data_IF_751197585648
#
_entry.id   IF_751197585648
#
_cell.length_a   1.000
_cell.length_b   1.000
_cell.length_c   1.000
_cell.angle_alpha   90.00
_cell.angle_beta   90.00
_cell.angle_gamma   90.00
#
_symmetry.space_group_name_H-M   'P 1'
#
loop_
_entity.id
_entity.type
_entity.pdbx_description
1 polymer ?
#
# COMPACT_ATOMS: atom_id res chain seq x y z
N UNK A 1 11.42 -12.78 -3.83
CA UNK A 1 11.42 -11.62 -2.89
C UNK A 1 10.66 -12.32 -1.70
N UNK A 2 11.37 -12.51 -0.37
CA UNK A 2 10.74 -13.13 0.83
C UNK A 2 10.37 -12.33 1.49
N UNK A 3 9.37 -11.97 1.99
CA UNK A 3 8.47 -11.48 3.24
C UNK A 3 8.55 -11.80 4.34
N UNK A 4 8.98 -11.29 5.27
CA UNK A 4 8.93 -12.05 6.84
C UNK A 4 8.46 -10.81 7.24
N UNK A 5 6.89 -10.93 7.87
CA UNK A 5 6.43 -10.20 8.73
C UNK A 5 5.35 -10.46 10.16
N UNK A 6 5.34 -10.37 10.90
CA UNK A 6 4.37 -10.40 11.87
C UNK A 6 3.22 -9.45 11.80
N UNK A 7 1.85 -10.69 11.90
CA UNK A 7 0.42 -10.81 11.93
C UNK A 7 0.15 -9.57 11.06
N UNK A 8 -0.97 -9.87 9.86
CA UNK A 8 -1.79 -8.68 9.05
C UNK A 8 -2.21 -7.54 9.82
N UNK A 9 -2.62 -6.24 9.76
CA UNK A 9 -3.15 -5.46 10.09
C UNK A 9 -4.70 -5.07 10.11
N UNK A 10 -5.27 -5.21 10.95
CA UNK A 10 -6.62 -4.63 10.68
C UNK A 10 -7.18 -3.03 10.22
N UNK A 11 -6.44 -2.47 10.20
CA UNK A 11 -6.65 -1.20 9.79
C UNK A 11 -5.23 -0.70 9.52
N UNK A 12 -5.70 0.19 8.34
CA UNK A 12 -4.31 0.82 7.74
C UNK A 12 -4.01 2.63 8.22
N UNK A 13 -3.02 3.19 7.98
CA UNK A 13 -1.79 4.59 8.17
C UNK A 13 -1.46 4.64 6.92
N UNK A 14 -1.32 5.32 6.76
CA UNK A 14 -0.52 6.29 5.52
C UNK A 14 1.07 5.47 6.02
N UNK A 15 1.93 5.02 5.35
CA UNK A 15 3.17 4.50 5.57
C UNK A 15 3.01 2.95 5.43
N UNK A 16 2.05 2.60 5.93
CA UNK A 16 1.23 1.42 5.42
C UNK A 16 1.89 0.50 3.98
N UNK A 17 2.41 -0.92 4.33
CA UNK A 17 2.77 -1.35 2.93
C UNK A 17 1.70 -2.37 3.00
N UNK A 18 0.98 -2.24 1.37
CA UNK A 18 -0.24 -3.18 1.08
C UNK A 18 0.99 -4.12 -0.21
N UNK A 19 0.02 -5.44 -0.07
CA UNK A 19 0.34 -6.36 -0.63
C UNK A 19 -0.97 -6.59 -1.12
N UNK A 20 -0.56 -7.47 -2.37
CA UNK A 20 -1.72 -8.27 -3.19
C UNK A 20 -1.30 -9.84 -3.36
N UNK A 21 -2.25 -10.76 -3.80
CA UNK A 21 -2.20 -11.77 -4.20
C UNK A 21 -1.24 -12.26 -5.35
N UNK A 22 -1.20 -11.01 -6.44
CA UNK A 22 -0.19 -10.91 -7.80
C UNK A 22 0.98 -10.64 -7.56
N UNK A 23 1.55 -10.56 -5.76
CA UNK A 23 2.94 -10.12 -5.22
C UNK A 23 2.98 -8.84 -6.00
N UNK A 24 2.47 -8.03 -6.34
CA UNK A 24 2.57 -6.59 -6.06
C UNK A 24 2.49 -5.83 -4.89
N UNK A 25 2.96 -5.08 -4.66
CA UNK A 25 3.62 -3.71 -3.30
C UNK A 25 3.00 -2.54 -3.17
N UNK A 26 1.92 -2.26 -3.01
CA UNK A 26 1.92 -0.56 -2.69
C UNK A 26 1.97 -0.13 -1.15
N UNK A 27 2.36 1.24 -1.55
CA UNK A 27 2.08 2.45 -0.23
C UNK A 27 0.79 3.35 -0.69
N UNK A 28 0.54 3.76 0.08
CA UNK A 28 -0.53 5.04 0.75
C UNK A 28 0.75 5.89 1.33
N UNK A 29 0.84 7.27 0.99
CA UNK A 29 1.98 8.03 1.26
C UNK A 29 0.90 9.30 1.73
N UNK A 30 1.31 10.13 2.87
CA UNK A 30 0.50 11.46 2.35
C UNK A 30 0.89 12.36 2.32
N UNK A 31 1.16 13.51 1.22
CA UNK A 31 1.48 14.83 1.20
C UNK A 31 1.12 16.20 1.57
N UNK A 32 1.23 16.31 3.01
CA UNK A 32 0.55 17.28 4.01
C UNK A 32 0.37 18.81 3.00
N UNK A 33 -0.83 18.94 2.30
CA UNK A 33 -0.64 20.37 2.04
C UNK A 33 -1.41 20.97 0.81
N UNK A 34 -1.73 19.36 0.10
CA UNK A 34 -2.18 18.62 -0.87
C UNK A 34 -3.84 18.80 -1.08
N UNK A 35 -4.95 19.43 -2.13
CA UNK A 35 -6.15 19.04 -1.93
C UNK A 35 -6.92 17.58 -1.59
N UNK A 36 -5.97 16.50 -2.58
CA UNK A 36 -5.88 15.17 -2.44
C UNK A 36 -4.61 14.53 -1.81
N UNK A 37 -4.28 14.49 -0.71
CA UNK A 37 -2.97 14.34 0.26
C UNK A 37 -2.66 13.06 0.23
N UNK A 38 -3.24 12.01 0.10
CA UNK A 38 -3.53 10.70 -0.08
C UNK A 38 -2.60 10.00 -1.54
N UNK A 39 -1.89 9.35 -1.56
CA UNK A 39 -1.08 9.18 -3.21
C UNK A 39 -0.71 7.80 -3.06
N UNK A 40 -1.60 6.70 -3.64
CA UNK A 40 -1.34 5.03 -3.98
C UNK A 40 -0.14 5.14 -4.74
N UNK A 41 0.68 4.31 -3.99
CA UNK A 41 2.17 4.69 -5.06
C UNK A 41 2.14 2.97 -5.30
N UNK A 42 2.74 2.52 -6.34
CA UNK A 42 3.35 1.13 -6.63
C UNK A 42 4.84 0.80 -6.60
N UNK A 43 5.39 0.48 -5.20
CA UNK A 43 6.88 0.30 -5.13
C UNK A 43 7.61 -0.47 -5.78
N UNK A 44 6.80 -0.95 -7.49
CA UNK A 44 7.83 -1.86 -8.31
C UNK A 44 8.22 -0.89 -8.86
N UNK A 45 7.18 -0.38 -9.49
CA UNK A 45 7.34 0.64 -10.72
C UNK A 45 7.22 1.99 -10.33
N UNK A 46 7.67 2.57 -9.22
CA UNK A 46 7.32 4.18 -8.81
C UNK A 46 6.78 4.87 -8.99
N UNK A 47 5.33 4.06 -9.68
CA UNK A 47 4.33 4.88 -10.15
C UNK A 47 3.48 5.65 -9.13
N UNK A 48 3.22 6.61 -9.50
CA UNK A 48 1.38 7.45 -8.87
C UNK A 48 0.17 6.56 -9.73
N UNK A 49 -0.24 5.58 -8.61
CA UNK A 49 -1.71 5.06 -9.42
C UNK A 49 -2.92 6.28 -9.33
N UNK A 50 -3.07 6.74 -8.04
CA UNK A 50 -4.47 7.18 -7.79
C UNK A 50 -4.06 8.32 -6.64
N UNK A 51 -4.46 9.76 -6.61
CA UNK A 51 -4.87 10.08 -5.64
C UNK A 51 -5.95 10.72 -4.83
N UNK A 52 -5.98 10.67 -3.64
CA UNK A 52 -7.47 10.48 -3.18
C UNK A 52 -7.74 12.18 -1.77
N UNK A 53 -8.47 12.49 -1.82
CA UNK A 53 -9.23 13.26 -0.92
C UNK A 53 -9.13 12.71 0.50
N UNK A 54 -9.12 11.43 1.21
CA UNK A 54 -9.25 10.82 2.11
C UNK A 54 -8.65 9.30 2.50
N UNK A 55 -8.41 9.15 3.18
CA UNK A 55 -7.63 7.63 3.49
C UNK A 55 -8.51 6.06 2.60
N UNK A 56 -8.21 5.75 1.36
CA UNK A 56 -9.30 4.71 0.63
C UNK A 56 -9.52 3.79 1.80
N UNK A 57 -10.93 2.92 1.27
CA UNK A 57 -11.30 1.57 1.52
C UNK A 57 -10.42 0.39 1.07
N UNK A 58 -10.71 -0.93 1.85
CA UNK A 58 -10.35 -1.76 0.99
C UNK A 58 -10.68 -1.64 -0.73
N UNK A 59 -11.59 -1.61 -0.80
CA UNK A 59 -12.22 -2.15 -2.05
C UNK A 59 -12.19 -0.80 -3.06
N UNK A 60 -11.93 0.49 -3.01
CA UNK A 60 -11.52 1.36 -3.64
C UNK A 60 -9.73 0.81 -3.78
N UNK A 61 -9.72 0.99 -3.20
CA UNK A 61 -8.03 0.16 -3.70
C UNK A 61 -8.11 -0.85 -4.54
N UNK A 62 -8.73 -2.28 -4.28
CA UNK A 62 -8.53 -3.13 -4.79
C UNK A 62 -9.69 -3.02 -6.67
N UNK A 63 -10.13 -1.63 -6.69
CA UNK A 63 -10.95 -1.59 -7.79
C UNK A 63 -9.76 -0.28 -8.58
N UNK A 64 -9.17 0.07 -7.84
CA UNK A 64 -7.81 1.24 -8.67
C UNK A 64 -6.93 0.53 -8.79
N UNK A 65 -6.53 -0.68 -8.08
CA UNK A 65 -5.39 -1.35 -8.54
C UNK A 65 -5.46 -2.77 -9.53
N UNK A 66 -6.69 -3.01 -9.39
CA UNK A 66 -7.31 -4.32 -10.22
C UNK A 66 -6.87 -5.56 -9.78
N UNK A 67 -6.83 -5.45 -8.59
CA UNK A 67 -5.96 -6.78 -7.68
C UNK A 67 -6.42 -6.78 -6.73
N UNK A 68 -6.29 -8.27 -5.97
CA UNK A 68 -7.51 -8.46 -4.49
C UNK A 68 -5.89 -8.41 -3.27
N UNK A 69 -6.40 -7.44 -2.24
CA UNK A 69 -5.34 -7.45 -1.73
C UNK A 69 -5.03 -8.79 -0.54
N UNK A 70 -4.04 -9.23 -0.32
CA UNK A 70 -3.82 -10.33 0.63
C UNK A 70 -2.98 -10.46 1.84
N UNK A 71 -2.80 -8.96 2.11
CA UNK A 71 -2.22 -8.70 3.46
C UNK A 71 -2.04 -7.03 3.60
N UNK A 72 -1.99 -6.44 4.56
CA UNK A 72 -1.37 -5.33 5.35
C UNK A 72 -0.37 -5.32 6.18
N UNK A 73 0.78 -4.39 6.01
CA UNK A 73 1.90 -4.75 7.20
C UNK A 73 2.46 -3.05 7.34
N UNK A 74 2.77 -3.42 8.75
CA UNK A 74 3.55 -1.89 9.34
C UNK A 74 4.59 -1.65 8.53
N UNK A 75 5.09 -0.50 7.76
CA UNK A 75 6.59 -0.65 7.07
C UNK A 75 7.55 -1.13 8.09
N UNK A 76 7.61 -0.82 9.74
CA UNK A 76 8.36 -0.63 10.59
C UNK A 76 8.48 -2.02 10.75
N UNK A 77 7.56 -3.31 10.69
CA UNK A 77 7.91 -4.60 10.53
C UNK A 77 8.53 -5.24 9.52
N UNK A 78 8.11 -4.54 8.27
CA UNK A 78 7.97 -5.04 6.96
C UNK A 78 10.16 -5.21 6.33
N UNK A 79 10.50 -6.48 6.30
CA UNK A 79 11.88 -6.45 5.48
C UNK A 79 11.59 -6.90 4.18
N UNK A 80 12.30 -6.22 3.30
CA UNK A 80 11.91 -6.24 1.66
C UNK A 80 13.61 -6.88 1.14
N UNK A 81 13.61 -8.71 1.47
CA UNK A 81 14.58 -8.57 0.52
C UNK A 81 14.52 -9.13 -0.75
N UNK A 82 15.71 -8.42 -1.58
CA UNK A 82 15.78 -8.92 -2.96
C UNK A 82 16.96 -9.62 -2.77
N UNK A 83 16.99 -11.16 -3.87
CA UNK A 83 18.10 -12.11 -4.16
C UNK A 83 18.19 -11.91 -5.60
#
# INVERSE_FOLDING_TARGET
MDIHVNEPLATRKPGDMIYTKDSHMYIIIEDKGESYPFLLVCLQTFTVIQNYDSLPTWQELEEDIAEEIEAIYKQEDARLSVS
#
